data_IF_082735086031
#
_entry.id   IF_082735086031
#
_cell.length_a   1.000
_cell.length_b   1.000
_cell.length_c   1.000
_cell.angle_alpha   90.00
_cell.angle_beta   90.00
_cell.angle_gamma   90.00
#
_symmetry.space_group_name_H-M   'P 1'
#
loop_
_entity.id
_entity.type
_entity.pdbx_description
1 polymer ?
#
# COMPACT_ATOMS: atom_id res chain seq x y z
N UNK A 1 -15.83 -27.38 -23.03
CA UNK A 1 -16.16 -28.68 -22.34
C UNK A 1 -15.14 -28.40 -21.22
N UNK A 2 -15.91 -28.34 -20.07
CA UNK A 2 -15.22 -27.94 -18.89
C UNK A 2 -14.66 -29.69 -17.83
N UNK A 3 -13.41 -29.69 -17.84
CA UNK A 3 -12.81 -30.93 -16.86
C UNK A 3 -13.22 -30.57 -15.59
N UNK A 4 -13.74 -31.03 -14.95
CA UNK A 4 -14.01 -31.57 -13.52
C UNK A 4 -12.55 -31.84 -12.92
N UNK A 5 -11.84 -31.22 -11.63
CA UNK A 5 -10.60 -31.55 -11.14
C UNK A 5 -10.69 -32.79 -10.30
N UNK A 6 -11.39 -33.91 -10.56
CA UNK A 6 -11.59 -34.73 -9.99
C UNK A 6 -10.88 -36.43 -10.19
N UNK A 7 -10.06 -36.69 -11.65
CA UNK A 7 -9.98 -37.72 -11.68
C UNK A 7 -8.44 -38.29 -11.96
N UNK A 8 -7.17 -36.97 -11.21
CA UNK A 8 -6.29 -37.26 -11.52
C UNK A 8 -5.71 -38.10 -10.10
N UNK A 9 -6.00 -37.48 -9.10
CA UNK A 9 -6.04 -37.98 -7.47
C UNK A 9 -6.39 -39.53 -7.40
N UNK A 10 -7.49 -40.28 -8.06
CA UNK A 10 -7.98 -41.70 -7.84
C UNK A 10 -6.95 -42.41 -8.56
N UNK A 11 -6.09 -41.96 -9.26
CA UNK A 11 -5.00 -43.20 -9.90
C UNK A 11 -4.04 -42.97 -9.89
N UNK A 12 -3.48 -42.49 -8.24
CA UNK A 12 -1.88 -42.84 -7.89
C UNK A 12 -2.04 -43.63 -6.52
N UNK A 13 -3.22 -43.61 -6.37
CA UNK A 13 -3.68 -44.41 -4.72
C UNK A 13 -3.65 -45.92 -4.90
N UNK A 14 -3.60 -46.32 -6.34
CA UNK A 14 -4.24 -47.80 -6.23
C UNK A 14 -2.40 -48.79 -6.04
N UNK A 15 -1.19 -48.09 -6.39
CA UNK A 15 -0.05 -48.86 -6.43
C UNK A 15 0.75 -48.78 -4.71
N UNK A 16 -0.29 -48.46 -3.97
CA UNK A 16 0.67 -48.24 -2.70
C UNK A 16 0.36 -49.47 -1.87
N UNK A 17 0.64 -50.25 -1.09
CA UNK A 17 0.75 -51.41 -0.12
C UNK A 17 -0.11 -50.50 0.17
N UNK A 18 -0.85 -52.00 1.86
CA UNK A 18 -2.31 -51.21 2.70
C UNK A 18 -1.61 -50.48 3.77
N UNK A 19 -0.20 -50.85 4.05
CA UNK A 19 0.65 -50.11 5.13
C UNK A 19 0.68 -48.54 4.67
N UNK A 20 1.40 -48.41 3.35
CA UNK A 20 1.18 -47.20 2.69
C UNK A 20 -0.04 -46.18 2.60
N UNK A 21 -0.78 -46.95 2.42
CA UNK A 21 -2.09 -46.57 2.37
C UNK A 21 -2.83 -45.63 3.95
N UNK A 22 -2.48 -46.96 4.91
CA UNK A 22 -2.75 -46.56 6.50
C UNK A 22 -1.79 -45.07 6.88
N UNK A 23 -0.76 -45.35 6.48
CA UNK A 23 0.28 -44.11 6.86
C UNK A 23 -0.03 -42.73 6.15
N UNK A 24 -0.58 -43.04 4.48
CA UNK A 24 -0.97 -41.61 4.10
C UNK A 24 -2.48 -40.95 4.83
N UNK A 25 -3.35 -41.94 4.89
CA UNK A 25 -4.60 -41.92 5.49
C UNK A 25 -4.62 -41.52 6.95
N UNK A 26 -3.26 -42.04 7.67
CA UNK A 26 -3.19 -41.23 8.89
C UNK A 26 -2.55 -39.97 8.86
N UNK A 27 -1.73 -39.06 8.10
CA UNK A 27 -1.21 -38.41 7.56
C UNK A 27 -2.30 -37.47 7.17
N UNK A 28 -3.21 -37.27 6.38
CA UNK A 28 -4.27 -36.20 5.43
C UNK A 28 -4.91 -36.30 6.72
N UNK A 29 -5.32 -37.63 8.28
CA UNK A 29 -6.08 -37.29 9.08
C UNK A 29 -5.92 -36.03 9.57
N UNK A 30 -4.09 -36.64 10.12
CA UNK A 30 -3.76 -35.22 10.98
C UNK A 30 -3.70 -34.36 10.27
N UNK A 31 -3.29 -33.77 8.92
CA UNK A 31 -3.31 -32.33 8.20
C UNK A 31 -4.71 -32.33 8.38
N UNK A 32 -5.49 -32.77 8.07
CA UNK A 32 -7.00 -32.13 8.23
C UNK A 32 -7.27 -32.10 9.81
N UNK A 33 -6.70 -32.26 10.91
CA UNK A 33 -6.79 -31.82 12.17
C UNK A 33 -6.22 -30.61 12.72
N UNK A 34 -5.68 -30.10 11.49
CA UNK A 34 -4.38 -28.80 11.62
C UNK A 34 -5.56 -27.64 11.52
N UNK A 35 -5.10 -26.53 12.47
CA UNK A 35 -5.68 -25.40 12.59
C UNK A 35 -5.69 -24.30 11.32
N UNK A 36 -4.22 -24.99 10.35
CA UNK A 36 -4.35 -24.22 9.07
C UNK A 36 -5.11 -25.00 8.01
N UNK A 37 -5.96 -25.98 8.41
CA UNK A 37 -6.83 -26.98 7.86
C UNK A 37 -7.79 -26.49 7.58
N UNK A 38 -8.70 -25.92 9.09
CA UNK A 38 -9.89 -25.22 9.03
C UNK A 38 -9.76 -23.85 8.84
N UNK A 39 -8.65 -23.48 8.81
CA UNK A 39 -8.60 -21.80 8.66
C UNK A 39 -8.47 -22.02 7.08
N UNK A 40 -7.80 -23.09 6.46
CA UNK A 40 -8.54 -23.07 4.56
C UNK A 40 -9.60 -23.20 4.15
N UNK A 41 -10.06 -23.81 4.84
CA UNK A 41 -11.97 -23.86 4.34
C UNK A 41 -12.78 -22.11 4.79
N UNK A 42 -11.73 -21.06 4.88
CA UNK A 42 -12.47 -19.96 5.21
C UNK A 42 -12.05 -19.13 4.08
N UNK A 43 -11.64 -20.02 3.11
CA UNK A 43 -11.57 -19.08 1.81
C UNK A 43 -11.67 -19.37 0.64
N UNK A 44 -12.24 -19.14 -0.21
CA UNK A 44 -12.30 -19.59 -1.60
C UNK A 44 -11.28 -19.94 -2.49
N UNK A 45 -10.60 -19.78 -2.47
CA UNK A 45 -9.00 -19.58 -2.98
C UNK A 45 -8.06 -20.70 -2.34
N UNK A 46 -7.06 -21.02 -3.07
CA UNK A 46 -5.82 -21.95 -2.53
C UNK A 46 -4.84 -20.57 -2.10
N UNK A 47 -4.02 -21.15 -0.43
CA UNK A 47 -3.06 -20.29 -0.46
C UNK A 47 -2.04 -20.25 -1.08
N UNK A 48 -1.04 -19.48 -1.32
CA UNK A 48 0.21 -19.56 -1.64
C UNK A 48 1.41 -20.16 -0.83
N UNK A 49 2.36 -20.79 -1.82
CA UNK A 49 3.72 -21.87 -1.24
C UNK A 49 3.79 -20.61 0.29
N UNK A 50 4.14 -19.64 0.50
CA UNK A 50 5.32 -18.81 1.52
C UNK A 50 4.17 -18.49 2.45
N UNK A 51 2.31 -18.56 2.07
CA UNK A 51 1.30 -18.43 3.22
C UNK A 51 1.46 -19.61 3.74
N UNK A 52 1.06 -20.84 3.20
CA UNK A 52 1.63 -21.71 3.50
C UNK A 52 2.54 -22.55 4.79
N UNK A 53 3.90 -22.07 4.25
CA UNK A 53 5.02 -22.30 5.19
C UNK A 53 5.09 -21.09 6.06
N UNK A 54 4.54 -20.01 6.23
CA UNK A 54 4.49 -19.29 7.19
C UNK A 54 3.18 -19.63 8.54
N UNK A 55 2.26 -20.18 8.28
CA UNK A 55 0.99 -20.47 8.57
C UNK A 55 1.80 -21.84 9.80
N UNK A 56 2.54 -23.20 9.06
CA UNK A 56 2.91 -24.69 9.41
C UNK A 56 3.77 -23.74 10.63
N UNK A 57 4.63 -22.98 10.39
CA UNK A 57 5.75 -21.94 11.70
C UNK A 57 4.80 -21.55 12.54
N UNK A 58 3.90 -21.07 12.31
CA UNK A 58 3.27 -20.09 13.41
C UNK A 58 2.64 -21.22 14.18
N UNK A 59 1.92 -22.74 13.67
CA UNK A 59 1.42 -23.48 14.53
C UNK A 59 1.89 -24.40 14.57
N UNK A 60 3.18 -24.40 14.79
CA UNK A 60 4.61 -24.82 15.19
C UNK A 60 5.13 -24.31 16.62
N UNK A 61 4.49 -23.19 16.85
CA UNK A 61 4.92 -21.95 17.95
C UNK A 61 6.10 -21.52 17.82
N UNK A 62 6.67 -20.99 16.45
CA UNK A 62 7.49 -20.14 16.13
C UNK A 62 7.10 -18.64 15.75
N UNK A 63 8.12 -17.88 16.16
CA UNK A 63 7.36 -16.74 15.44
C UNK A 63 8.45 -16.38 13.79
N UNK A 64 7.37 -15.60 13.19
CA UNK A 64 7.62 -15.38 12.10
C UNK A 64 8.16 -13.74 10.92
N UNK A 65 8.77 -13.77 10.25
CA UNK A 65 8.49 -12.73 9.35
C UNK A 65 8.71 -13.05 8.09
N UNK A 66 7.74 -12.55 7.03
CA UNK A 66 7.16 -12.43 6.02
C UNK A 66 7.70 -11.37 5.47
N UNK A 67 8.22 -11.44 4.27
CA UNK A 67 9.01 -10.23 3.49
C UNK A 67 8.06 -10.94 2.11
N UNK A 68 7.24 -9.94 1.59
CA UNK A 68 6.47 -10.36 0.19
C UNK A 68 6.31 -9.27 0.06
N UNK A 69 6.04 -8.59 -1.43
CA UNK A 69 5.63 -7.29 -2.23
C UNK A 69 4.41 -7.20 -1.85
N UNK A 70 3.50 -5.62 -1.88
CA UNK A 70 2.74 -5.27 -1.41
C UNK A 70 1.76 -5.91 -2.88
N UNK A 71 0.39 -6.71 -2.24
CA UNK A 71 -0.68 -7.24 -2.77
C UNK A 71 -0.52 -8.37 -2.90
N UNK A 72 0.75 -9.25 -2.32
CA UNK A 72 1.16 -10.80 -2.82
C UNK A 72 0.38 -11.35 -1.44
N UNK A 73 -0.86 -10.96 -0.63
CA UNK A 73 -1.53 -11.26 0.06
C UNK A 73 -1.19 -11.58 1.78
N UNK A 74 -0.11 -11.44 2.47
CA UNK A 74 0.67 -11.20 3.47
C UNK A 74 -0.49 -11.24 4.83
N UNK A 75 -1.06 -10.28 4.22
CA UNK A 75 -2.09 -10.21 5.35
C UNK A 75 -2.95 -11.18 6.35
N UNK A 76 -2.98 -12.56 5.57
CA UNK A 76 -3.61 -14.05 5.40
C UNK A 76 -2.30 -14.84 6.38
N UNK A 77 -1.72 -14.57 6.44
CA UNK A 77 -0.37 -14.90 7.43
C UNK A 77 -1.16 -14.22 9.00
N UNK A 78 -1.21 -12.78 9.15
CA UNK A 78 -1.30 -12.15 10.35
C UNK A 78 -2.99 -12.31 10.38
N UNK A 79 -3.86 -12.90 9.61
CA UNK A 79 -5.25 -13.86 9.96
C UNK A 79 -5.74 -14.95 10.05
N UNK A 80 -4.30 -15.66 10.07
CA UNK A 80 -4.02 -16.82 10.83
C UNK A 80 -3.67 -16.87 11.70
N UNK A 81 -2.53 -16.18 12.28
CA UNK A 81 -2.01 -16.17 13.66
C UNK A 81 -3.65 -15.58 14.99
N UNK A 82 -4.47 -14.37 14.17
CA UNK A 82 -5.55 -14.25 14.81
C UNK A 82 -6.72 -15.99 14.99
N UNK A 83 -6.58 -16.39 14.22
CA UNK A 83 -7.34 -17.73 14.08
C UNK A 83 -6.54 -18.71 15.04
N UNK A 84 -5.39 -18.76 14.98
CA UNK A 84 -4.60 -19.66 16.14
C UNK A 84 -4.74 -19.57 17.53
N UNK A 85 -4.76 -17.87 17.70
CA UNK A 85 -5.12 -17.17 18.82
C UNK A 85 -6.32 -17.79 19.54
N UNK A 86 -7.63 -17.79 18.43
CA UNK A 86 -9.04 -17.68 18.88
C UNK A 86 -9.00 -19.37 19.34
N UNK A 87 -8.71 -20.19 18.49
CA UNK A 87 -8.40 -21.49 18.59
C UNK A 87 -7.73 -22.08 20.23
N UNK A 88 -6.52 -21.20 20.29
CA UNK A 88 -6.07 -21.62 21.74
C UNK A 88 -6.78 -21.11 22.82
N UNK A 89 -7.97 -20.50 22.72
CA UNK A 89 -8.42 -19.63 23.49
C UNK A 89 -7.08 -18.46 24.46
N UNK A 90 -6.55 -18.04 23.54
CA UNK A 90 -5.32 -16.56 23.87
C UNK A 90 -5.73 -15.22 23.29
N UNK A 91 -5.55 -14.39 23.62
CA UNK A 91 -5.44 -13.16 22.77
C UNK A 91 -4.46 -12.96 21.65
N UNK A 92 -4.66 -12.08 20.81
CA UNK A 92 -4.34 -11.65 19.40
C UNK A 92 -4.12 -9.86 19.53
N UNK A 93 -2.89 -9.34 19.94
CA UNK A 93 -2.79 -8.15 19.32
C UNK A 93 -2.30 -7.54 17.35
N UNK A 94 -3.53 -7.18 17.14
CA UNK A 94 -3.15 -7.05 15.16
C UNK A 94 -2.48 -5.40 15.32
N UNK A 95 -1.15 -5.05 15.21
CA UNK A 95 -0.85 -3.77 15.18
C UNK A 95 -0.64 -3.27 13.91
N UNK A 96 -0.74 -1.80 13.63
CA UNK A 96 -0.58 -1.47 12.01
C UNK A 96 -0.23 0.11 12.41
N UNK A 97 0.95 0.70 11.55
CA UNK A 97 1.78 1.78 11.66
C UNK A 97 0.43 3.39 11.70
N UNK A 98 -0.64 3.47 11.22
CA UNK A 98 -1.11 4.29 11.58
C UNK A 98 -3.21 3.57 11.42
N UNK A 99 -3.81 4.85 12.23
CA UNK A 99 -5.07 4.56 12.42
C UNK A 99 -6.12 4.21 11.42
N UNK A 100 -5.62 5.09 10.41
CA UNK A 100 -6.37 4.46 9.08
C UNK A 100 -6.73 3.10 8.91
N UNK A 101 -5.53 2.33 8.90
CA UNK A 101 -5.17 1.15 8.42
C UNK A 101 -5.99 0.06 10.15
N UNK A 102 -5.59 0.48 11.10
CA UNK A 102 -6.29 -0.10 12.27
C UNK A 102 -7.84 -0.17 12.00
N UNK A 103 -8.19 0.90 12.01
CA UNK A 103 -10.12 1.45 11.19
C UNK A 103 -10.45 -0.10 10.19
N UNK A 104 -9.51 -0.03 9.28
CA UNK A 104 -9.79 -0.88 8.30
C UNK A 104 -9.97 -2.38 8.44
N UNK A 105 -8.74 -2.58 9.32
CA UNK A 105 -8.61 -3.77 9.84
C UNK A 105 -9.61 -4.36 10.33
N UNK A 106 -9.86 -3.87 12.11
CA UNK A 106 -11.24 -3.78 12.60
C UNK A 106 -12.35 -4.37 11.73
N UNK A 107 -12.60 -3.43 10.91
CA UNK A 107 -13.80 -4.03 10.50
C UNK A 107 -14.11 -4.87 9.68
N UNK A 108 -12.24 -5.64 8.36
CA UNK A 108 -12.57 -6.57 7.96
C UNK A 108 -12.38 -7.71 9.35
N UNK A 109 -11.74 -8.11 10.14
CA UNK A 109 -11.97 -8.76 11.60
C UNK A 109 -13.21 -8.75 11.94
N UNK A 110 -13.40 -7.51 12.45
CA UNK A 110 -15.22 -7.74 12.58
C UNK A 110 -16.13 -8.67 11.78
N UNK A 111 -15.94 -8.42 10.41
CA UNK A 111 -16.70 -8.91 9.45
C UNK A 111 -16.52 -10.43 9.70
N UNK A 112 -15.43 -10.87 9.84
CA UNK A 112 -14.86 -12.13 9.46
C UNK A 112 -15.15 -12.96 11.27
N UNK A 113 -14.73 -12.57 12.02
CA UNK A 113 -15.18 -12.97 13.53
C UNK A 113 -16.05 -12.77 14.42
N UNK A 114 -16.95 -11.77 13.77
CA UNK A 114 -17.91 -10.92 14.85
C UNK A 114 -17.32 -9.74 15.64
N UNK A 115 -18.47 -8.51 15.46
CA UNK A 115 -17.82 -7.51 16.51
C UNK A 115 -17.75 -7.67 18.06
N UNK A 116 -18.36 -8.74 18.20
CA UNK A 116 -17.61 -9.08 19.87
C UNK A 116 -16.69 -9.47 20.43
N UNK A 117 -15.93 -10.08 19.49
CA UNK A 117 -14.93 -10.50 19.48
C UNK A 117 -13.55 -10.13 18.97
N UNK A 118 -14.09 -8.69 18.46
CA UNK A 118 -12.77 -7.62 17.77
C UNK A 118 -12.62 -6.39 18.72
N UNK A 119 -11.46 -5.40 19.09
CA UNK A 119 -11.69 -4.57 19.74
C UNK A 119 -10.88 -3.49 18.77
N UNK A 120 -10.95 -2.27 18.72
CA UNK A 120 -10.33 -0.93 18.17
C UNK A 120 -9.22 0.18 19.42
N UNK A 121 -8.55 0.02 19.19
CA UNK A 121 -7.92 0.73 20.39
C UNK A 121 -6.33 1.54 19.39
N UNK A 122 -6.95 2.86 19.28
CA UNK A 122 -6.43 3.96 18.72
C UNK A 122 -6.04 5.32 19.88
N UNK A 123 -5.15 6.11 19.68
CA UNK A 123 -4.99 7.09 20.58
C UNK A 123 -5.91 7.69 20.88
N UNK A 124 -7.00 7.79 20.13
CA UNK A 124 -8.60 9.09 19.97
C UNK A 124 -10.05 7.76 19.92
N UNK A 125 -9.67 6.61 19.53
CA UNK A 125 -11.08 5.40 19.86
C UNK A 125 -10.48 4.70 20.92
N UNK A 126 -11.63 3.96 21.51
CA UNK A 126 -11.50 2.26 22.25
C UNK A 126 -12.96 1.79 22.02
N UNK A 127 -12.65 0.91 21.64
CA UNK A 127 -14.42 -0.02 21.24
C UNK A 127 -13.76 -1.34 21.33
N UNK A 128 -14.13 -1.97 22.42
CA UNK A 128 -14.22 -3.42 22.99
C UNK A 128 -12.68 -3.76 23.14
N UNK A 129 -11.89 -3.10 24.03
CA UNK A 129 -10.66 -3.54 24.26
C UNK A 129 -10.63 -4.63 25.12
N UNK A 130 -11.05 -5.14 25.99
CA UNK A 130 -10.96 -6.32 26.50
C UNK A 130 -11.62 -7.60 25.25
N UNK A 131 -11.72 -7.89 23.98
CA UNK A 131 -11.71 -8.57 23.53
C UNK A 131 -10.37 -9.28 23.30
N UNK A 132 -10.54 -10.61 22.97
CA UNK A 132 -9.83 -11.61 22.16
C UNK A 132 -8.89 -11.40 21.54
N UNK A 133 -9.13 -9.99 20.12
CA UNK A 133 -8.87 -9.93 19.32
C UNK A 133 -8.63 -8.44 19.51
N UNK A 134 -8.08 -7.81 19.24
CA UNK A 134 -7.61 -6.10 19.61
C UNK A 134 -6.67 -5.74 18.28
N UNK A 135 -7.43 -5.06 17.74
CA UNK A 135 -6.63 -3.77 16.33
C UNK A 135 -5.82 -2.68 16.99
N UNK A 136 -4.57 -2.05 16.89
CA UNK A 136 -4.38 -1.18 17.30
C UNK A 136 -3.06 -0.70 16.75
N UNK A 137 -2.74 0.69 17.41
CA UNK A 137 -1.56 0.97 16.45
C UNK A 137 -0.29 0.70 17.29
N UNK A 138 0.48 0.82 16.81
CA UNK A 138 2.06 0.00 17.40
C UNK A 138 2.36 0.96 18.55
N UNK A 139 2.33 2.04 18.48
CA UNK A 139 2.65 3.31 19.24
C UNK A 139 2.01 3.14 20.81
N UNK A 140 0.42 2.17 20.52
CA UNK A 140 -0.41 2.12 21.44
C UNK A 140 -0.30 1.06 22.17
N UNK A 141 0.63 0.08 21.55
CA UNK A 141 1.21 -1.46 22.05
C UNK A 141 2.31 -1.17 22.66
N UNK A 142 3.04 -0.42 22.72
CA UNK A 142 4.18 0.17 23.08
C UNK A 142 3.67 0.86 24.49
N UNK A 143 2.78 1.71 24.78
CA UNK A 143 2.20 2.32 25.66
C UNK A 143 2.17 1.70 26.99
N UNK A 144 1.20 0.32 26.19
CA UNK A 144 0.32 -0.53 27.41
C UNK A 144 1.43 -1.23 27.23
N UNK A 145 2.74 -1.75 26.88
CA UNK A 145 4.10 -2.70 27.55
C UNK A 145 4.43 -1.37 28.39
N UNK A 146 4.61 -0.51 28.29
CA UNK A 146 5.82 0.63 29.48
C UNK A 146 4.69 0.58 30.51
N UNK A 147 3.39 0.84 30.45
CA UNK A 147 2.58 0.71 31.50
C UNK A 147 2.10 -0.33 32.27
N UNK A 148 2.60 -1.80 32.15
CA UNK A 148 2.19 -2.92 32.33
C UNK A 148 0.84 -3.50 32.80
N UNK A 149 -0.24 -2.71 31.58
CA UNK A 149 -1.14 -2.56 31.14
C UNK A 149 -1.75 -4.39 31.03
N UNK A 150 -3.03 -4.75 32.11
CA UNK A 150 -3.71 -5.52 32.66
C UNK A 150 -4.27 -6.03 31.33
N UNK A 151 -4.62 -5.65 30.60
CA UNK A 151 -5.00 -5.91 28.90
C UNK A 151 -4.03 -7.24 28.29
N UNK A 152 -2.35 -6.98 28.66
CA UNK A 152 -1.83 -8.15 28.12
C UNK A 152 -1.61 -9.29 28.65
N UNK A 153 -2.71 -9.71 29.74
CA UNK A 153 -2.97 -10.73 30.25
C UNK A 153 -3.24 -11.36 29.47
N UNK A 154 -2.84 -13.05 29.38
CA UNK A 154 -3.15 -14.06 27.95
C UNK A 154 -3.03 -13.99 26.75
N UNK A 155 -2.17 -12.28 26.57
CA UNK A 155 -1.74 -12.09 24.88
C UNK A 155 -1.12 -13.61 24.62
N UNK A 156 -1.04 -14.15 23.66
CA UNK A 156 -0.20 -15.31 22.98
C UNK A 156 0.33 -15.06 21.70
N UNK A 157 -0.10 -13.90 20.63
CA UNK A 157 0.07 -13.43 19.42
C UNK A 157 0.37 -11.95 19.58
N UNK A 158 1.32 -11.29 18.79
CA UNK A 158 1.53 -10.04 18.56
C UNK A 158 1.54 -9.97 16.47
N UNK A 159 0.59 -9.57 15.43
CA UNK A 159 1.07 -9.22 14.63
C UNK A 159 1.37 -7.68 14.48
N UNK A 160 2.42 -7.89 13.91
CA UNK A 160 3.10 -6.42 13.67
C UNK A 160 3.23 -6.12 11.97
N UNK A 161 2.01 -5.79 11.19
CA UNK A 161 1.97 -5.52 10.33
C UNK A 161 2.34 -4.19 9.35
N UNK A 162 3.23 -3.95 7.89
CA UNK A 162 3.80 -3.00 7.48
C UNK A 162 5.28 -2.92 8.24
N UNK A 163 6.09 -3.56 9.05
CA UNK A 163 7.13 -4.00 10.12
C UNK A 163 8.30 -3.11 9.61
N UNK A 164 8.42 -3.01 8.05
CA UNK A 164 9.42 -1.95 7.53
C UNK A 164 9.43 -0.75 7.68
N UNK A 165 8.49 -0.25 8.74
CA UNK A 165 8.23 1.05 8.97
C UNK A 165 9.65 1.15 10.22
N UNK A 166 9.56 0.31 10.93
CA UNK A 166 11.08 -0.14 11.44
C UNK A 166 12.55 0.55 10.71
N UNK A 167 12.46 0.98 9.73
CA UNK A 167 13.98 2.01 8.83
C UNK A 167 13.29 3.22 8.86
N UNK A 168 12.46 3.75 9.66
CA UNK A 168 11.58 4.99 9.69
C UNK A 168 12.28 5.98 10.42
N UNK A 169 13.59 6.98 10.37
CA UNK A 169 14.48 7.51 10.59
C UNK A 169 13.22 8.18 12.64
N UNK A 170 12.16 8.72 12.18
CA UNK A 170 11.38 9.25 13.52
C UNK A 170 10.43 8.37 14.05
N UNK A 171 9.95 7.14 13.47
CA UNK A 171 8.94 6.24 14.28
C UNK A 171 9.37 4.62 14.38
N UNK A 172 10.45 4.49 13.46
CA UNK A 172 11.54 3.06 13.67
C UNK A 172 11.70 2.93 15.06
N UNK A 173 12.16 3.72 15.87
CA UNK A 173 12.28 2.99 17.44
C UNK A 173 11.15 2.56 18.21
N UNK A 174 9.71 2.77 17.97
CA UNK A 174 8.62 2.44 18.40
C UNK A 174 8.59 0.51 18.02
N UNK A 175 8.90 0.35 16.64
CA UNK A 175 8.52 -1.03 16.34
C UNK A 175 9.51 -1.60 17.30
N UNK A 176 11.24 -1.40 17.60
CA UNK A 176 11.93 -2.20 18.19
C UNK A 176 11.78 -1.97 19.78
N UNK A 177 11.55 -1.03 19.86
CA UNK A 177 10.78 -1.05 21.59
C UNK A 177 10.30 -1.97 21.89
N UNK A 178 8.87 -2.11 20.90
CA UNK A 178 7.66 -2.92 21.11
C UNK A 178 8.31 -4.83 20.60
N UNK A 179 9.37 -4.65 20.11
CA UNK A 179 9.83 -6.02 19.55
C UNK A 179 10.47 -6.71 21.11
N UNK A 180 11.46 -5.75 21.11
CA UNK A 180 11.96 -5.65 22.75
C UNK A 180 11.68 -6.12 24.11
N UNK A 181 10.52 -5.27 24.18
CA UNK A 181 9.93 -5.55 25.85
C UNK A 181 8.34 -6.52 25.38
N UNK A 182 8.30 -7.20 24.17
CA UNK A 182 7.38 -8.33 24.30
C UNK A 182 7.94 -9.53 25.50
N UNK A 183 6.63 -10.04 25.99
CA UNK A 183 7.36 -11.15 27.07
C UNK A 183 7.56 -12.15 25.84
N UNK A 184 8.47 -12.82 26.11
CA UNK A 184 9.16 -14.05 25.45
C UNK A 184 8.17 -15.34 24.87
N UNK A 185 7.07 -15.07 25.83
CA UNK A 185 5.79 -16.06 25.51
C UNK A 185 5.08 -15.82 24.67
N UNK A 186 5.00 -14.55 24.11
CA UNK A 186 4.12 -14.16 23.05
C UNK A 186 4.71 -13.94 21.68
N UNK A 187 4.54 -15.07 20.63
CA UNK A 187 4.72 -15.40 19.19
C UNK A 187 4.14 -14.25 18.92
N UNK A 188 5.82 -13.72 17.62
CA UNK A 188 5.41 -12.27 17.30
C UNK A 188 5.66 -12.80 15.24
N UNK A 189 4.14 -11.77 14.84
CA UNK A 189 4.11 -12.20 13.20
C UNK A 189 4.24 -10.99 12.72
N UNK A 190 5.43 -10.91 12.02
CA UNK A 190 6.10 -9.76 11.50
C UNK A 190 5.72 -9.78 9.88
N UNK A 191 5.03 -8.61 9.46
CA UNK A 191 4.30 -8.72 7.66
C UNK A 191 5.17 -7.54 7.41
N UNK A 192 5.73 -7.44 6.20
CA UNK A 192 6.78 -6.45 6.10
C UNK A 192 6.73 -6.52 4.09
N UNK A 193 6.65 -5.16 3.89
CA UNK A 193 7.08 -5.17 2.14
C UNK A 193 8.02 -5.51 1.73
N UNK A 194 9.07 -6.55 0.59
CA UNK A 194 10.43 -7.07 0.63
C UNK A 194 10.93 -5.71 0.43
N UNK A 195 12.07 -5.98 1.56
CA UNK A 195 13.27 -5.09 1.96
C UNK A 195 14.39 -5.98 1.63
N UNK A 196 15.17 -4.84 1.18
CA UNK A 196 16.57 -5.68 0.62
C UNK A 196 17.78 -6.34 1.97
N UNK A 197 17.18 -6.15 2.65
CA UNK A 197 17.83 -6.35 3.93
C UNK A 197 17.14 -7.56 5.21
N UNK A 198 16.08 -8.32 4.24
CA UNK A 198 15.06 -9.06 5.46
C UNK A 198 16.08 -10.17 5.67
N UNK A 199 17.17 -10.89 5.32
CA UNK A 199 17.80 -11.16 5.90
C UNK A 199 18.63 -11.64 7.33
N UNK A 200 19.12 -9.43 7.33
CA UNK A 200 20.12 -9.51 8.59
C UNK A 200 18.54 -8.94 9.38
N UNK A 201 17.88 -8.29 8.87
CA UNK A 201 16.47 -8.53 9.95
C UNK A 201 15.94 -9.56 10.79
N UNK A 202 15.78 -10.58 10.34
CA UNK A 202 15.24 -11.53 10.49
C UNK A 202 16.80 -12.64 11.63
N UNK A 203 17.72 -12.43 11.00
CA UNK A 203 18.96 -13.00 12.41
C UNK A 203 18.56 -11.74 13.76
N UNK A 204 18.51 -10.71 13.26
CA UNK A 204 18.32 -9.57 14.83
C UNK A 204 16.64 -9.97 15.32
N UNK A 205 15.78 -10.19 14.66
CA UNK A 205 14.51 -10.91 15.36
C UNK A 205 14.76 -12.14 15.91
N UNK A 206 15.40 -13.23 15.26
CA UNK A 206 16.08 -14.60 15.84
C UNK A 206 16.84 -14.49 17.47
N UNK A 207 17.76 -13.33 17.18
CA UNK A 207 18.38 -12.78 18.11
C UNK A 207 17.55 -12.63 19.57
N UNK A 208 16.88 -11.80 19.02
CA UNK A 208 15.83 -11.25 20.49
C UNK A 208 14.52 -11.39 20.66
N UNK A 209 14.37 -12.42 19.65
CA UNK A 209 12.74 -13.20 20.09
C UNK A 209 13.16 -14.77 20.03
N UNK A 210 14.58 -15.34 19.72
CA UNK A 210 14.59 -17.00 19.42
C UNK A 210 13.61 -17.22 17.91
N UNK A 211 14.06 -18.52 17.64
CA UNK A 211 13.19 -19.35 17.10
C UNK A 211 12.23 -18.93 15.78
N UNK A 212 12.87 -17.68 15.12
CA UNK A 212 12.47 -16.81 14.15
C UNK A 212 12.37 -17.80 12.56
N UNK A 213 11.12 -17.90 12.06
CA UNK A 213 11.56 -18.57 10.59
C UNK A 213 11.25 -17.63 9.82
N UNK A 214 12.22 -16.68 8.65
CA UNK A 214 12.03 -15.44 7.94
C UNK A 214 11.90 -16.05 6.29
N UNK A 215 10.87 -15.71 5.68
CA UNK A 215 10.20 -16.31 4.53
C UNK A 215 9.95 -14.86 3.49
N UNK A 216 10.70 -15.36 2.25
CA UNK A 216 11.02 -14.61 1.67
C UNK A 216 10.46 -14.66 0.01
N UNK A 217 9.41 -13.91 -0.42
CA UNK A 217 8.79 -14.17 -1.63
C UNK A 217 8.96 -12.87 -2.20
N UNK A 218 9.23 -12.77 -3.37
CA UNK A 218 9.78 -11.74 -4.53
C UNK A 218 8.59 -12.50 -5.48
N UNK A 219 7.82 -13.07 -5.68
CA UNK A 219 6.34 -12.89 -6.55
C UNK A 219 5.46 -11.94 -6.18
N UNK A 220 5.09 -11.39 -7.29
CA UNK A 220 3.93 -10.50 -7.73
C UNK A 220 2.74 -11.02 -8.19
N UNK A 221 1.97 -11.07 -7.55
CA UNK A 221 0.61 -11.43 -8.21
C UNK A 221 0.18 -10.52 -9.64
N UNK A 222 0.27 -9.14 -8.90
CA UNK A 222 0.46 -8.46 -10.35
C UNK A 222 1.61 -7.75 -11.06
N UNK A 223 1.58 -8.24 -12.21
CA UNK A 223 3.04 -7.54 -12.64
C UNK A 223 3.40 -6.30 -12.52
N UNK A 224 4.27 -5.50 -11.89
CA UNK A 224 4.49 -4.03 -11.53
C UNK A 224 5.20 -3.31 -13.16
N UNK A 225 4.99 -2.59 -13.90
CA UNK A 225 5.85 -2.05 -15.20
C UNK A 225 6.28 -0.78 -15.10
N UNK A 226 7.50 -0.16 -15.26
CA UNK A 226 7.66 1.04 -14.66
C UNK A 226 8.32 1.69 -15.72
N UNK A 227 7.61 2.79 -16.18
CA UNK A 227 7.58 3.95 -17.11
C UNK A 227 7.86 5.13 -16.93
N UNK A 228 8.93 5.73 -18.19
CA UNK A 228 9.14 7.35 -17.62
C UNK A 228 8.10 8.28 -18.94
N UNK A 229 7.02 9.30 -18.46
CA UNK A 229 6.22 10.09 -19.13
C UNK A 229 7.26 11.11 -19.56
N UNK A 230 7.91 11.88 -20.97
CA UNK A 230 8.51 12.59 -21.63
C UNK A 230 7.78 13.05 -22.39
N UNK A 231 7.33 14.39 -22.70
CA UNK A 231 6.74 15.05 -23.98
C UNK A 231 5.12 14.24 -23.69
N UNK A 232 4.75 14.14 -24.48
CA UNK A 232 3.80 13.36 -25.48
C UNK A 232 3.81 12.02 -25.66
N UNK A 233 5.44 11.47 -25.21
CA UNK A 233 5.29 10.12 -25.04
C UNK A 233 5.55 9.35 -23.62
N UNK A 234 4.81 7.73 -23.53
CA UNK A 234 5.58 7.06 -22.51
C UNK A 234 6.57 6.16 -23.03
N UNK A 235 7.49 5.91 -22.16
CA UNK A 235 8.56 5.14 -22.86
C UNK A 235 8.87 4.33 -21.45
N UNK A 236 9.55 3.15 -22.07
CA UNK A 236 9.57 2.24 -20.86
C UNK A 236 10.67 2.32 -19.77
N UNK A 237 10.72 2.09 -18.94
CA UNK A 237 12.17 2.46 -18.11
C UNK A 237 12.81 1.43 -18.53
N UNK A 238 12.80 0.27 -18.54
CA UNK A 238 13.92 -0.77 -18.65
C UNK A 238 13.54 -0.83 -20.06
N UNK A 239 14.62 -1.53 -20.84
CA UNK A 239 15.05 -2.43 -22.01
C UNK A 239 15.45 -3.86 -21.57
N UNK A 240 14.90 -4.74 -22.11
CA UNK A 240 15.48 -6.21 -21.70
C UNK A 240 16.57 -6.09 -23.20
N UNK A 241 17.84 -6.66 -22.86
CA UNK A 241 19.10 -6.43 -23.24
C UNK A 241 19.49 -7.83 -22.85
N UNK A 242 18.84 -9.16 -23.38
CA UNK A 242 19.24 -10.38 -22.95
C UNK A 242 18.97 -10.83 -21.58
N UNK A 243 19.59 -10.82 -20.79
CA UNK A 243 19.58 -11.33 -19.73
C UNK A 243 19.51 -10.02 -18.60
N UNK A 244 20.05 -9.10 -18.65
CA UNK A 244 20.08 -7.83 -17.90
C UNK A 244 18.78 -6.76 -18.27
N UNK A 245 18.17 -6.06 -17.45
CA UNK A 245 17.62 -5.17 -17.66
C UNK A 245 18.60 -3.55 -17.78
N UNK A 246 18.32 -2.82 -18.82
CA UNK A 246 19.67 -1.59 -18.73
C UNK A 246 18.00 -0.56 -18.53
N UNK A 247 18.26 -0.01 -18.40
CA UNK A 247 17.96 1.61 -18.18
C UNK A 247 17.85 2.03 -20.04
N UNK A 248 16.31 2.07 -20.35
CA UNK A 248 15.81 2.90 -21.84
C UNK A 248 16.94 3.90 -22.81
N UNK A 249 17.81 3.50 -23.87
CA UNK A 249 18.77 4.34 -24.42
C UNK A 249 18.49 5.65 -24.68
N UNK A 250 16.67 5.85 -25.13
CA UNK A 250 16.24 7.22 -25.09
C UNK A 250 16.07 8.22 -24.07
N UNK A 251 15.43 7.28 -22.78
CA UNK A 251 15.41 8.27 -21.85
C UNK A 251 17.19 8.81 -21.43
N UNK A 252 17.98 7.86 -21.11
CA UNK A 252 19.53 7.90 -20.99
C UNK A 252 19.74 9.57 -21.39
N UNK A 253 19.53 9.25 -23.38
CA UNK A 253 20.27 10.55 -24.11
C UNK A 253 18.87 11.52 -23.74
N UNK A 254 18.22 11.70 -23.76
CA UNK A 254 17.29 12.89 -23.06
C UNK A 254 17.88 13.66 -21.89
N UNK A 255 18.05 12.71 -20.44
CA UNK A 255 18.91 12.84 -19.75
C UNK A 255 19.48 13.97 -19.62
N UNK A 256 21.02 13.22 -20.52
CA UNK A 256 22.13 13.59 -20.54
C UNK A 256 21.86 14.95 -21.71
N UNK A 257 21.25 15.21 -22.35
CA UNK A 257 20.72 16.51 -22.82
C UNK A 257 20.23 17.92 -22.11
N UNK A 258 19.22 17.15 -20.75
CA UNK A 258 19.18 18.49 -20.28
C UNK A 258 20.17 18.68 -18.87
N UNK A 259 21.10 17.64 -18.51
CA UNK A 259 22.26 18.22 -17.48
C UNK A 259 23.14 18.63 -18.57
N UNK A 260 23.47 18.72 -19.63
CA UNK A 260 24.43 19.48 -20.41
C UNK A 260 24.15 21.03 -20.56
N UNK A 261 23.13 21.65 -19.90
CA UNK A 261 22.36 22.46 -20.10
C UNK A 261 23.66 23.89 -19.36
N UNK A 262 23.89 24.82 -19.27
CA UNK A 262 24.45 25.84 -18.74
C UNK A 262 23.24 26.30 -17.57
N UNK A 263 23.64 26.65 -16.40
CA UNK A 263 22.90 26.68 -15.09
C UNK A 263 22.72 28.06 -15.77
N UNK A 264 21.03 28.98 -14.96
CA UNK A 264 20.71 30.53 -15.23
C UNK A 264 22.16 31.17 -14.39
N UNK A 265 22.57 30.62 -13.91
CA UNK A 265 24.19 31.61 -13.38
C UNK A 265 24.79 32.01 -14.10
N UNK A 266 25.42 30.89 -15.12
CA UNK A 266 26.24 31.46 -16.25
C UNK A 266 26.23 32.51 -17.61
N UNK A 267 25.02 32.95 -17.39
CA UNK A 267 24.50 34.26 -18.49
C UNK A 267 25.01 35.16 -18.54
N UNK A 268 26.38 35.54 -17.43
CA UNK A 268 26.53 37.30 -17.18
C UNK A 268 27.49 37.50 -18.26
N UNK A 269 28.48 36.37 -18.62
CA UNK A 269 29.34 37.04 -19.67
C UNK A 269 29.70 36.54 -21.30
N UNK A 270 28.76 36.98 -22.02
CA UNK A 270 28.49 36.98 -23.25
C UNK A 270 27.89 37.83 -23.95
N UNK A 271 28.78 39.07 -24.59
CA UNK A 271 28.53 40.06 -25.95
C UNK A 271 28.76 39.66 -27.01
N UNK A 272 27.34 38.86 -27.46
CA UNK A 272 27.10 37.75 -28.76
C UNK A 272 26.39 38.02 -29.42
N UNK A 273 26.13 38.39 -30.86
CA UNK A 273 25.50 39.11 -31.88
C UNK A 273 24.03 38.12 -31.88
N UNK A 274 22.80 39.81 -31.75
CA UNK A 274 21.32 39.30 -31.52
C UNK A 274 21.02 38.05 -32.34
N UNK A 275 21.21 38.18 -33.67
CA UNK A 275 20.71 36.92 -34.47
C UNK A 275 21.25 35.75 -34.63
N UNK A 276 22.38 35.70 -33.96
CA UNK A 276 22.65 34.36 -33.43
C UNK A 276 22.18 33.78 -31.59
N UNK A 277 21.96 34.41 -31.32
CA UNK A 277 21.21 34.24 -30.02
C UNK A 277 19.81 34.04 -30.39
N UNK A 278 18.96 34.24 -31.17
CA UNK A 278 17.39 33.67 -31.58
C UNK A 278 17.65 32.55 -32.29
N UNK A 279 18.26 32.17 -32.98
CA UNK A 279 18.79 30.90 -33.64
C UNK A 279 19.23 29.77 -32.66
N UNK A 280 19.57 30.46 -31.71
CA UNK A 280 19.85 29.47 -30.62
C UNK A 280 18.98 29.66 -29.41
N UNK A 281 18.46 30.42 -29.33
CA UNK A 281 17.03 29.78 -28.85
C UNK A 281 15.77 29.45 -29.47
N UNK A 282 15.95 29.32 -30.71
CA UNK A 282 14.63 28.47 -31.56
C UNK A 282 15.18 27.24 -31.01
N UNK A 283 16.53 26.61 -31.70
CA UNK A 283 16.92 25.92 -31.29
C UNK A 283 16.97 25.16 -29.77
N UNK A 284 17.05 25.60 -29.15
CA UNK A 284 17.25 25.48 -27.40
C UNK A 284 15.69 25.21 -26.71
N UNK A 285 14.44 26.00 -27.51
CA UNK A 285 13.16 25.72 -27.20
C UNK A 285 12.91 23.97 -28.34
N UNK A 286 13.85 24.09 -28.90
CA UNK A 286 13.25 22.72 -29.93
C UNK A 286 13.41 21.51 -29.69
N UNK A 287 14.65 21.49 -28.45
CA UNK A 287 15.65 20.90 -28.35
C UNK A 287 14.40 20.67 -26.48
N UNK A 288 14.37 21.63 -25.87
CA UNK A 288 13.48 21.61 -24.54
C UNK A 288 12.73 20.05 -24.23
N UNK A 289 12.94 18.79 -23.40
CA UNK A 289 11.96 18.22 -22.77
C UNK A 289 10.95 18.57 -22.28
N UNK A 290 9.72 18.49 -23.37
CA UNK A 290 8.61 19.40 -22.85
C UNK A 290 7.60 18.12 -21.19
N UNK A 291 8.01 18.99 -20.20
CA UNK A 291 7.14 18.28 -19.40
C UNK A 291 5.61 18.74 -19.17
N UNK A 292 5.01 17.60 -19.54
CA UNK A 292 3.63 17.89 -19.58
C UNK A 292 2.69 18.30 -18.63
N UNK A 293 1.38 19.07 -18.89
CA UNK A 293 0.77 19.46 -17.82
C UNK A 293 0.15 18.14 -17.38
N UNK A 294 -0.59 18.64 -16.02
CA UNK A 294 -1.30 17.63 -15.04
C UNK A 294 -2.30 17.15 -16.58
N UNK A 295 -3.18 18.28 -16.81
CA UNK A 295 -3.95 17.72 -17.91
C UNK A 295 -3.38 16.85 -18.87
N UNK A 296 -2.66 17.01 -19.07
CA UNK A 296 -2.22 16.37 -20.39
C UNK A 296 -1.78 14.99 -19.70
N UNK A 297 -1.20 14.47 -18.80
CA UNK A 297 -0.70 13.28 -17.99
C UNK A 297 -2.13 12.49 -17.70
N UNK A 298 -3.09 13.80 -17.46
CA UNK A 298 -4.53 12.27 -17.07
C UNK A 298 -5.05 12.10 -18.34
N UNK A 299 -5.35 13.08 -19.70
CA UNK A 299 -5.66 12.94 -20.75
C UNK A 299 -4.52 11.56 -21.68
N UNK A 300 -3.39 11.74 -21.36
CA UNK A 300 -2.89 10.54 -21.60
C UNK A 300 -3.20 8.76 -21.12
N UNK A 301 -3.01 8.97 -19.94
CA UNK A 301 -3.63 7.48 -18.97
C UNK A 301 -4.85 7.31 -19.40
N UNK A 302 -5.56 8.23 -19.82
CA UNK A 302 -6.79 8.13 -20.10
C UNK A 302 -6.53 7.41 -21.38
N UNK A 303 -6.24 7.63 -22.28
CA UNK A 303 -6.58 7.59 -23.81
C UNK A 303 -5.58 5.99 -23.85
N UNK A 304 -4.35 5.67 -23.12
CA UNK A 304 -3.95 4.36 -23.04
C UNK A 304 -4.95 3.73 -22.54
N UNK A 305 -5.69 3.99 -21.63
CA UNK A 305 -6.62 2.57 -20.37
C UNK A 305 -6.01 2.33 -19.23
N UNK A 306 -5.39 3.55 -19.23
CA UNK A 306 -4.32 3.51 -17.85
C UNK A 306 -5.31 4.12 -16.48
N UNK A 307 -6.44 4.34 -16.35
CA UNK A 307 -7.09 4.68 -15.15
C UNK A 307 -7.68 3.90 -14.63
N UNK A 308 -8.22 4.23 -13.23
CA UNK A 308 -7.60 5.00 -12.28
C UNK A 308 -6.50 5.26 -12.28
N UNK A 309 -6.26 6.49 -12.33
CA UNK A 309 -4.83 6.69 -11.75
C UNK A 309 -4.61 7.32 -10.14
N UNK A 310 -3.39 7.49 -9.18
CA UNK A 310 -3.12 8.07 -8.33
C UNK A 310 -1.99 8.86 -8.63
N UNK A 311 -1.62 10.40 -8.61
CA UNK A 311 -0.93 11.32 -9.01
C UNK A 311 -0.13 11.51 -7.36
N UNK A 312 1.25 11.71 -7.06
CA UNK A 312 1.84 11.61 -5.82
C UNK A 312 2.66 12.87 -6.16
N UNK A 313 1.97 14.24 -5.31
CA UNK A 313 2.79 15.32 -5.17
C UNK A 313 2.58 15.67 -3.58
N UNK A 314 4.50 15.62 -3.20
CA UNK A 314 4.69 15.89 -1.88
C UNK A 314 4.29 17.39 -1.52
N UNK A 315 3.15 17.64 -1.96
CA UNK A 315 2.68 19.06 -1.46
C UNK A 315 0.85 19.47 -1.35
N UNK A 316 0.32 19.62 -0.23
CA UNK A 316 -1.18 19.62 -0.04
C UNK A 316 -1.89 21.24 -1.28
N UNK A 317 -0.84 21.90 -1.16
CA UNK A 317 -1.06 23.44 -2.27
C UNK A 317 -1.36 22.83 -3.47
N UNK A 318 -0.27 21.85 -3.53
CA UNK A 318 0.47 21.54 -5.18
C UNK A 318 -0.99 20.63 -5.27
N UNK A 319 -1.73 19.77 -4.69
CA UNK A 319 -2.62 18.71 -4.83
C UNK A 319 -3.88 18.87 -5.21
N UNK A 320 -4.64 20.29 -4.78
CA UNK A 320 -5.42 21.10 -5.17
C UNK A 320 -5.10 22.16 -6.25
N UNK A 321 -3.99 22.72 -6.10
CA UNK A 321 -3.97 23.19 -7.62
C UNK A 321 -3.93 22.65 -8.68
N UNK A 322 -3.33 20.82 -8.49
CA UNK A 322 -3.60 20.29 -9.62
C UNK A 322 -5.16 19.88 -10.13
N UNK A 323 -6.15 19.80 -9.16
CA UNK A 323 -7.33 19.59 -9.68
C UNK A 323 -7.96 20.91 -10.32
N UNK A 324 -6.95 22.16 -9.85
CA UNK A 324 -7.89 23.03 -10.47
C UNK A 324 -7.29 23.41 -11.55
N UNK A 325 -5.80 23.24 -12.32
CA UNK A 325 -5.30 23.21 -13.68
C UNK A 325 -6.35 21.71 -14.46
N UNK A 326 -6.84 20.71 -13.65
CA UNK A 326 -7.14 19.96 -14.73
C UNK A 326 -9.14 20.47 -14.91
N UNK A 327 -9.60 21.04 -13.52
CA UNK A 327 -10.71 21.91 -14.45
C UNK A 327 -10.71 23.25 -15.19
N UNK A 328 -9.64 23.66 -15.14
CA UNK A 328 -9.27 25.16 -16.11
C UNK A 328 -9.38 24.29 -17.72
N UNK A 329 -8.36 22.96 -17.70
CA UNK A 329 -8.40 22.31 -18.91
C UNK A 329 -9.36 21.80 -19.52
N UNK A 330 -10.88 22.04 -18.56
CA UNK A 330 -11.55 21.63 -19.03
C UNK A 330 -12.16 19.90 -18.90
N UNK A 331 -10.78 19.67 -18.73
CA UNK A 331 -10.62 17.80 -18.15
C UNK A 331 -12.27 17.11 -18.06
N UNK A 332 -12.72 16.05 -17.98
CA UNK A 332 -13.87 15.41 -17.60
C UNK A 332 -13.96 14.23 -17.93
N UNK A 333 -13.84 13.11 -17.39
CA UNK A 333 -13.27 11.75 -17.03
C UNK A 333 -14.61 10.96 -16.76
N UNK A 334 -16.07 11.80 -16.52
CA UNK A 334 -17.37 10.90 -16.22
C UNK A 334 -18.05 11.84 -17.30
N UNK A 335 -19.65 10.85 -17.59
CA UNK A 335 -20.44 11.06 -18.28
C UNK A 335 -21.12 11.58 -17.47
N UNK A 336 -22.76 11.95 -17.85
CA UNK A 336 -23.72 12.64 -16.80
C UNK A 336 -24.27 11.73 -16.35
N UNK A 337 -24.22 10.46 -16.13
CA UNK A 337 -24.52 10.05 -15.45
C UNK A 337 -24.14 9.15 -13.87
N UNK A 338 -22.47 9.13 -14.48
CA UNK A 338 -21.55 8.83 -13.50
C UNK A 338 -21.23 10.02 -12.41
N UNK A 339 -21.87 11.66 -13.08
CA UNK A 339 -21.75 13.13 -12.13
C UNK A 339 -23.29 12.66 -11.20
N UNK A 340 -24.42 12.39 -11.94
CA UNK A 340 -25.38 12.52 -11.65
C UNK A 340 -25.62 11.33 -9.94
N UNK A 341 -24.47 10.03 -10.30
CA UNK A 341 -23.84 9.29 -9.01
C UNK A 341 -23.47 9.94 -8.01
N UNK A 342 -22.59 10.67 -8.52
CA UNK A 342 -21.35 11.59 -7.76
C UNK A 342 -22.17 12.56 -6.59
N UNK A 343 -23.05 13.27 -7.01
CA UNK A 343 -23.83 14.57 -6.44
C UNK A 343 -24.89 13.27 -5.75
N UNK A 344 -25.15 13.04 -5.49
CA UNK A 344 -26.23 12.12 -4.75
C UNK A 344 -25.71 10.90 -3.78
N UNK A 345 -24.16 10.63 -3.66
CA UNK A 345 -23.52 10.19 -2.95
C UNK A 345 -23.12 11.61 -1.91
N UNK A 346 -22.35 12.30 -2.54
CA UNK A 346 -21.78 13.17 -2.39
C UNK A 346 -22.90 13.92 -1.22
N UNK A 347 -24.08 14.48 -1.36
CA UNK A 347 -24.78 15.18 -1.10
C UNK A 347 -25.38 14.06 0.59
N UNK A 348 -25.48 13.43 -0.03
CA UNK A 348 -25.57 11.88 1.22
C UNK A 348 -25.02 11.91 2.33
N UNK A 349 -23.71 12.26 2.20
CA UNK A 349 -22.49 11.91 2.95
C UNK A 349 -22.38 13.48 3.62
N UNK A 350 -22.38 14.51 2.92
CA UNK A 350 -22.73 15.81 3.66
C UNK A 350 -23.85 16.32 3.89
N UNK A 351 -24.78 15.17 3.84
CA UNK A 351 -26.15 16.07 4.66
C UNK A 351 -25.85 16.40 6.37
N UNK A 352 -24.86 16.22 6.69
CA UNK A 352 -25.05 16.90 8.15
C UNK A 352 -24.17 18.10 8.52
N UNK A 353 -23.28 18.60 7.48
CA UNK A 353 -22.42 19.85 7.60
C UNK A 353 -23.65 20.89 7.35
N UNK A 354 -23.81 21.91 7.88
CA UNK A 354 -24.55 22.92 8.06
C UNK A 354 -24.21 23.62 6.49
N UNK A 355 -25.47 24.09 5.95
CA UNK A 355 -25.57 24.66 4.59
C UNK A 355 -24.21 26.17 4.99
N UNK A 356 -24.29 26.93 5.78
CA UNK A 356 -23.66 27.90 5.61
C UNK A 356 -22.37 27.72 5.73
N UNK A 357 -21.82 26.61 5.85
CA UNK A 357 -20.09 26.08 6.31
C UNK A 357 -19.88 25.46 4.82
N UNK A 358 -20.64 25.22 4.06
CA UNK A 358 -20.13 24.08 2.53
C UNK A 358 -19.55 25.66 1.80
N UNK A 359 -20.00 26.63 2.23
CA UNK A 359 -18.51 27.78 1.10
C UNK A 359 -17.40 27.61 1.79
N UNK A 360 -17.15 28.50 3.27
CA UNK A 360 -16.07 28.14 3.87
C UNK A 360 -14.93 27.10 3.71
N UNK A 361 -15.88 25.49 3.65
CA UNK A 361 -15.23 24.84 3.28
C UNK A 361 -14.50 24.13 1.58
N UNK A 362 -14.79 25.28 0.55
CA UNK A 362 -14.85 24.88 -0.26
C UNK A 362 -15.67 23.89 -1.23
N UNK A 363 -17.00 23.43 -0.51
CA UNK A 363 -17.32 22.49 -1.05
C UNK A 363 -18.23 21.92 -2.50
N UNK A 364 -17.96 23.58 -2.68
CA UNK A 364 -18.88 23.49 -4.91
C UNK A 364 -17.42 23.21 -5.70
N UNK A 365 -16.12 23.70 -5.22
CA UNK A 365 -15.14 23.29 -6.51
C UNK A 365 -14.64 21.83 -5.97
N UNK A 366 -14.76 21.38 -4.73
CA UNK A 366 -14.36 19.90 -4.64
C UNK A 366 -15.63 19.07 -5.58
N UNK A 367 -16.70 19.60 -5.08
CA UNK A 367 -18.05 18.82 -5.76
C UNK A 367 -17.64 18.75 -7.15
N UNK A 368 -17.86 19.85 -8.03
CA UNK A 368 -17.26 19.96 -9.58
C UNK A 368 -16.21 18.82 -9.35
N UNK A 369 -14.99 18.75 -8.88
CA UNK A 369 -13.75 18.31 -9.47
C UNK A 369 -14.29 16.65 -9.28
N UNK A 370 -15.31 16.09 -8.45
CA UNK A 370 -15.66 14.95 -8.08
C UNK A 370 -16.34 14.76 -9.51
N UNK A 371 -17.47 15.60 -9.31
CA UNK A 371 -18.81 15.14 -10.82
C UNK A 371 -17.69 15.02 -11.63
N UNK A 372 -16.34 15.64 -12.59
CA UNK A 372 -15.71 15.34 -13.34
C UNK A 372 -14.56 14.39 -13.06
N UNK A 373 -14.70 13.76 -12.06
CA UNK A 373 -14.61 12.26 -11.82
C UNK A 373 -12.31 12.30 -11.50
N UNK A 374 -12.15 13.55 -10.43
CA UNK A 374 -10.74 14.05 -10.34
C UNK A 374 -10.81 14.34 -8.95
N UNK A 375 -10.00 14.59 -8.40
CA UNK A 375 -10.42 15.00 -7.14
C UNK A 375 -8.56 15.01 -6.01
N UNK A 376 -8.52 15.85 -5.47
CA UNK A 376 -7.17 16.18 -4.24
C UNK A 376 -7.17 14.87 -3.06
N UNK A 377 -6.46 14.36 -2.35
CA UNK A 377 -6.50 14.13 -1.27
C UNK A 377 -5.30 13.98 -0.32
N UNK A 378 -5.33 14.50 0.96
CA UNK A 378 -3.92 15.22 1.76
C UNK A 378 -5.12 15.50 3.49
N UNK A 379 -3.61 15.20 4.03
CA UNK A 379 -4.11 15.43 5.48
C UNK A 379 -4.89 16.83 5.68
N UNK A 380 -5.16 17.73 4.85
CA UNK A 380 -5.88 19.34 5.18
C UNK A 380 -7.14 19.05 4.94
N UNK A 381 -7.57 18.00 3.98
CA UNK A 381 -8.78 17.87 3.88
C UNK A 381 -9.93 17.38 5.15
N UNK A 382 -11.18 18.04 5.39
CA UNK A 382 -11.84 17.04 6.40
C UNK A 382 -12.00 15.74 6.53
N UNK A 383 -11.81 14.60 7.59
CA UNK A 383 -12.65 13.44 7.48
C UNK A 383 -13.21 12.75 6.32
N UNK A 384 -14.21 13.41 6.46
CA UNK A 384 -15.56 13.17 5.29
C UNK A 384 -15.62 13.22 3.75
N UNK A 385 -14.95 14.22 3.70
CA UNK A 385 -14.43 14.73 3.01
C UNK A 385 -13.59 13.60 1.82
N UNK A 386 -12.27 12.82 2.61
CA UNK A 386 -11.32 11.88 2.10
C UNK A 386 -11.97 10.99 2.40
N UNK A 387 -13.03 10.16 3.20
CA UNK A 387 -14.03 8.98 2.98
C UNK A 387 -14.66 9.37 1.78
N UNK A 388 -15.48 10.21 1.31
CA UNK A 388 -15.81 10.50 -0.05
C UNK A 388 -15.30 10.33 -0.89
N UNK A 389 -13.91 10.70 -1.13
CA UNK A 389 -13.25 10.60 -2.33
C UNK A 389 -13.01 9.55 -2.20
N UNK A 390 -12.34 8.41 -1.13
CA UNK A 390 -12.34 6.95 -0.86
C UNK A 390 -12.82 6.33 -1.75
N UNK A 391 -14.68 6.27 -1.06
CA UNK A 391 -16.03 5.75 -1.81
C UNK A 391 -15.56 5.94 -3.33
N UNK A 392 -15.96 7.16 -3.67
CA UNK A 392 -16.05 7.05 -5.20
C UNK A 392 -14.91 6.81 -5.92
N UNK A 393 -13.84 6.90 -5.45
CA UNK A 393 -12.55 6.05 -6.29
C UNK A 393 -12.60 4.67 -6.54
N UNK A 394 -13.10 3.84 -5.26
CA UNK A 394 -13.51 2.58 -5.02
C UNK A 394 -14.81 1.94 -6.24
N UNK A 395 -15.60 2.79 -6.19
CA UNK A 395 -16.82 2.64 -7.25
C UNK A 395 -16.41 2.82 -8.47
N UNK A 396 -15.01 3.60 -8.69
CA UNK A 396 -14.46 3.58 -10.32
C UNK A 396 -15.36 5.25 -10.86
N UNK A 397 -16.08 5.68 -9.97
CA UNK A 397 -16.48 7.26 -10.02
C UNK A 397 -15.65 8.74 -9.87
N UNK A 398 -14.45 8.43 -8.96
CA UNK A 398 -13.13 9.77 -9.33
C UNK A 398 -12.10 8.35 -9.82
N UNK A 399 -11.44 9.20 -11.04
CA UNK A 399 -10.63 8.42 -12.08
C UNK A 399 -9.28 8.92 -11.97
N UNK A 400 -9.09 10.20 -11.10
CA UNK A 400 -7.88 10.59 -11.20
C UNK A 400 -7.77 11.10 -9.93
N UNK A 401 -6.63 10.84 -9.19
CA UNK A 401 -6.39 11.29 -7.53
C UNK A 401 -5.06 12.05 -7.69
N UNK A 402 -4.86 13.20 -7.32
CA UNK A 402 -3.82 14.02 -6.92
C UNK A 402 -3.44 13.51 -4.96
N UNK A 403 -2.81 13.62 -4.98
CA UNK A 403 -2.89 12.63 -3.34
C UNK A 403 -1.02 12.88 -2.96
N UNK A 404 -0.82 13.13 -1.10
CA UNK A 404 0.25 13.37 -0.79
C UNK A 404 0.67 12.03 -0.06
N UNK A 405 1.73 11.88 0.05
CA UNK A 405 2.52 10.54 0.85
C UNK A 405 1.65 9.82 1.73
N UNK A 406 0.37 10.66 2.29
CA UNK A 406 -0.35 10.05 3.14
C UNK A 406 -1.07 8.95 3.00
N UNK A 407 -1.72 9.23 1.73
CA UNK A 407 -2.55 8.39 1.07
C UNK A 407 -1.45 7.21 1.06
N UNK A 408 -0.39 6.79 0.55
CA UNK A 408 0.21 5.52 0.35
C UNK A 408 -0.18 5.17 1.86
N UNK A 409 0.07 5.57 3.03
CA UNK A 409 0.21 4.65 3.78
C UNK A 409 -1.48 4.13 4.42
N UNK A 410 -1.85 3.23 3.80
CA UNK A 410 -3.05 2.62 4.46
C UNK A 410 -4.45 2.92 3.76
N UNK A 411 -4.61 3.34 2.78
CA UNK A 411 -5.79 3.07 1.80
C UNK A 411 -5.86 2.42 0.94
N UNK A 412 -7.05 1.26 0.67
CA UNK A 412 -6.83 0.21 -0.55
C UNK A 412 -7.50 0.94 -1.23
N UNK A 413 -6.90 2.00 -2.02
CA UNK A 413 -7.43 2.10 -3.18
C UNK A 413 -6.82 2.14 -4.52
N UNK A 414 -7.42 0.98 -4.96
CA UNK A 414 -7.03 0.26 -5.96
C UNK A 414 -6.37 0.79 -7.90
N UNK A 415 -5.41 1.66 -7.40
CA UNK A 415 -5.10 2.15 -8.86
C UNK A 415 -4.52 1.79 -10.19
N UNK A 416 -4.65 1.72 -11.35
CA UNK A 416 -4.18 1.18 -12.17
C UNK A 416 -2.48 1.38 -12.66
N UNK A 417 -2.87 2.75 -12.12
CA UNK A 417 -1.47 3.79 -12.73
C UNK A 417 -1.08 4.64 -10.99
N UNK A 418 0.05 4.67 -11.13
CA UNK A 418 0.59 5.43 -10.12
C UNK A 418 1.94 6.66 -10.70
N UNK A 419 1.36 7.64 -10.67
CA UNK A 419 2.11 8.66 -11.18
C UNK A 419 3.15 9.52 -10.30
N UNK A 420 4.56 9.81 -10.19
CA UNK A 420 5.46 10.20 -9.42
C UNK A 420 5.92 11.54 -9.96
N UNK A 421 5.39 12.49 -9.15
CA UNK A 421 5.82 14.10 -10.68
C UNK A 421 7.08 14.39 -10.42
N UNK A 422 7.35 14.14 -8.88
CA UNK A 422 8.66 14.20 -8.44
C UNK A 422 9.45 13.01 -7.62
N UNK A 423 10.98 13.04 -7.79
CA UNK A 423 11.84 12.01 -7.03
C UNK A 423 12.35 12.86 -5.80
N UNK A 424 11.98 13.91 -5.35
CA UNK A 424 12.61 14.74 -4.64
C UNK A 424 11.30 15.30 -3.57
N UNK A 425 11.29 15.26 -2.69
CA UNK A 425 10.59 15.46 -1.15
C UNK A 425 11.19 17.20 -0.46
N UNK A 426 10.20 17.85 0.24
CA UNK A 426 10.81 18.47 1.19
C UNK A 426 10.62 17.57 2.19
N UNK A 427 11.83 17.68 3.52
CA UNK A 427 12.43 16.78 4.39
C UNK A 427 12.04 17.39 6.05
N UNK A 428 11.66 18.68 5.71
CA UNK A 428 11.37 20.11 6.58
C UNK A 428 12.84 20.98 6.92
N UNK A 429 13.91 20.45 6.25
CA UNK A 429 14.97 21.43 6.09
C UNK A 429 15.46 21.75 4.73
N UNK A 430 14.63 20.67 3.82
CA UNK A 430 15.51 20.78 2.53
C UNK A 430 15.40 19.56 1.29
N UNK A 431 15.51 20.21 0.44
CA UNK A 431 14.97 19.17 -0.80
C UNK A 431 15.78 17.76 -0.44
N UNK A 432 14.83 16.91 -0.46
CA UNK A 432 15.99 15.23 -0.89
C UNK A 432 14.88 14.42 -1.69
N UNK A 433 16.06 13.35 -1.99
CA UNK A 433 15.34 12.43 -2.69
C UNK A 433 14.51 11.50 -1.90
N UNK A 434 13.40 10.76 -2.67
CA UNK A 434 12.74 10.10 -2.08
C UNK A 434 13.64 8.57 -1.81
N UNK A 435 13.56 7.98 -0.83
CA UNK A 435 14.18 7.31 -0.79
C UNK A 435 13.22 5.77 -1.16
N UNK A 436 13.67 4.94 -1.10
CA UNK A 436 12.84 3.32 -1.40
C UNK A 436 11.43 3.13 -0.40
N UNK A 437 11.54 3.47 0.88
CA UNK A 437 10.96 3.34 1.98
C UNK A 437 9.82 4.12 1.74
N UNK A 438 9.93 5.20 1.47
CA UNK A 438 8.89 7.14 1.08
C UNK A 438 8.38 6.59 -0.06
N UNK A 439 8.38 5.61 -1.45
CA UNK A 439 8.16 5.57 -2.65
C UNK A 439 7.01 4.79 -2.13
N UNK A 440 5.63 5.16 -2.88
CA UNK A 440 4.20 4.28 -2.87
C UNK A 440 4.56 3.28 -3.42
N UNK A 441 4.30 2.22 -2.54
CA UNK A 441 3.93 0.48 -3.02
C UNK A 441 3.00 -0.03 -3.72
#
# INVERSE_FOLDING_TARGET
>A
MSVRPGTLESTMTEDLSPAERYAAARRRAAEQATALASFREMYDFGLDPFQIEACQALESGKGVLVAAPTGSGKTIVGEFAVHLALQQGKKCFYTTPIKALSNQKYADLCRRYGAERVGLLTGDNSVNSGAPVVVMTTEVLRNMLYAGSQTLLGLGHVVMDEVHYLSDRFRGAVWEEVIIHLPESVTLVSLSATVSNAEEFGDWLDTVRGDTQVIVSEHRPVPLFQHVLAGRRIYDLFEEEGRKKAVNPDITRMARLEASRPSWGDRKRGRGNVREADRERERRQRSRVWTPSRSEVIERLDAEGLLPAITFIFSRAGCEAAVQQCLYAGLRLNDDAARARVRSLVEERTASIPAEDLHVLGYYEWLEGLERGIAAHHAGMLPTFKEVVEELFLRGLVKAVFATETLALGINMPARSVVLEKLVKWNGEQHADITPVSTPS
#
